data_IF_425064571826
#
_entry.id   IF_425064571826
#
_cell.length_a   1.000
_cell.length_b   1.000
_cell.length_c   1.000
_cell.angle_alpha   90.00
_cell.angle_beta   90.00
_cell.angle_gamma   90.00
#
_symmetry.space_group_name_H-M   'P 1'
#
loop_
_entity.id
_entity.type
_entity.pdbx_description
1 polymer ?
#
# COMPACT_ATOMS: atom_id res chain seq x y z
N UNK A 1 46.64 43.79 -7.42
CA UNK A 1 44.80 44.09 -7.45
C UNK A 1 44.44 43.06 -8.53
N UNK A 2 43.37 42.13 -7.33
CA UNK A 2 42.53 41.93 -8.54
C UNK A 2 40.91 42.35 -8.54
N UNK A 3 40.31 42.17 -9.21
CA UNK A 3 38.51 43.13 -9.17
C UNK A 3 38.07 42.18 -8.33
N UNK A 4 37.16 42.78 -7.22
CA UNK A 4 36.26 42.06 -6.57
C UNK A 4 34.52 42.26 -7.27
N UNK A 5 34.51 40.71 -7.88
CA UNK A 5 33.56 40.53 -8.69
C UNK A 5 32.58 40.03 -7.49
N UNK A 6 31.22 40.83 -7.59
CA UNK A 6 30.34 41.41 -6.46
C UNK A 6 28.76 40.16 -7.07
N UNK A 7 28.91 39.08 -6.63
CA UNK A 7 27.83 38.14 -7.50
C UNK A 7 26.35 38.74 -6.69
N UNK A 8 25.84 38.94 -7.43
CA UNK A 8 23.94 39.16 -6.79
C UNK A 8 23.49 37.66 -6.83
N UNK A 9 22.62 37.41 -5.98
CA UNK A 9 21.87 36.38 -6.28
C UNK A 9 20.31 36.41 -6.66
N UNK A 10 20.28 35.59 -7.65
CA UNK A 10 19.51 35.74 -8.60
C UNK A 10 17.61 35.56 -7.32
N UNK A 11 16.72 36.10 -7.55
CA UNK A 11 15.47 35.75 -7.43
C UNK A 11 14.61 35.96 -7.98
N UNK A 12 13.49 34.72 -8.27
CA UNK A 12 12.06 35.44 -8.89
C UNK A 12 11.34 36.70 -8.38
N UNK A 13 12.09 36.91 -7.57
CA UNK A 13 10.74 38.25 -7.29
C UNK A 13 11.35 39.31 -8.19
N UNK A 14 13.26 39.74 -8.60
CA UNK A 14 13.15 40.63 -9.19
C UNK A 14 13.33 40.59 -10.88
N UNK A 15 12.77 39.50 -11.38
CA UNK A 15 12.31 39.23 -12.66
C UNK A 15 10.63 40.16 -12.89
N UNK A 16 10.31 39.75 -11.73
CA UNK A 16 8.88 40.51 -11.87
C UNK A 16 8.84 41.87 -11.57
N UNK A 17 9.78 42.21 -11.46
CA UNK A 17 9.89 44.16 -11.18
C UNK A 17 10.82 44.64 -11.95
N UNK A 18 10.86 43.61 -13.05
CA UNK A 18 11.89 44.16 -14.24
C UNK A 18 13.30 44.88 -14.44
N UNK A 19 13.78 44.96 -13.17
CA UNK A 19 15.31 45.28 -12.81
C UNK A 19 16.29 44.13 -12.67
N UNK A 20 16.40 43.57 -14.29
CA UNK A 20 17.35 42.28 -14.42
C UNK A 20 18.43 43.08 -14.75
N UNK A 21 19.28 43.66 -13.86
CA UNK A 21 21.06 44.13 -14.39
C UNK A 21 21.34 42.78 -15.59
N UNK A 22 21.70 42.11 -16.83
CA UNK A 22 21.90 41.27 -17.23
C UNK A 22 23.55 41.32 -17.17
N UNK A 23 24.45 40.95 -16.28
CA UNK A 23 25.64 40.57 -16.70
C UNK A 23 26.01 39.87 -17.68
N UNK A 24 26.58 40.67 -19.02
CA UNK A 24 27.16 39.71 -20.63
C UNK A 24 28.67 38.89 -20.73
N UNK A 25 29.08 39.29 -18.90
CA UNK A 25 29.90 38.10 -18.94
C UNK A 25 29.73 37.02 -17.80
N UNK A 26 28.28 36.75 -17.78
CA UNK A 26 28.04 35.13 -16.70
C UNK A 26 28.30 33.97 -17.90
N UNK A 27 29.69 33.83 -17.11
CA UNK A 27 29.61 32.23 -17.52
C UNK A 27 29.20 30.90 -16.56
N UNK A 28 28.45 30.28 -17.27
CA UNK A 28 27.77 29.26 -16.33
C UNK A 28 28.85 27.92 -16.35
N UNK A 29 29.59 27.65 -17.07
CA UNK A 29 30.66 26.83 -16.50
C UNK A 29 31.35 26.78 -15.37
N UNK A 30 31.91 28.45 -14.87
CA UNK A 30 32.36 28.84 -14.07
C UNK A 30 31.44 28.71 -12.72
N UNK A 31 30.32 28.78 -12.78
CA UNK A 31 29.65 28.73 -11.94
C UNK A 31 29.18 27.57 -11.45
N UNK A 32 28.68 26.41 -12.00
CA UNK A 32 28.62 25.19 -12.17
C UNK A 32 29.76 24.73 -11.48
N UNK A 33 31.21 25.13 -11.55
CA UNK A 33 32.12 24.25 -11.25
C UNK A 33 32.15 24.70 -9.93
N UNK A 34 32.14 26.23 -9.36
CA UNK A 34 32.25 26.52 -8.22
C UNK A 34 30.94 26.10 -7.08
N UNK A 35 30.21 26.14 -7.76
CA UNK A 35 29.11 25.09 -6.65
C UNK A 35 29.18 23.69 -6.58
N UNK A 36 30.29 23.02 -7.64
CA UNK A 36 30.32 21.69 -7.61
C UNK A 36 31.48 21.10 -6.39
N UNK A 37 32.50 22.44 -6.31
CA UNK A 37 33.59 22.36 -5.23
C UNK A 37 32.91 22.46 -3.97
N UNK A 38 32.01 23.27 -3.85
CA UNK A 38 31.52 23.85 -2.81
C UNK A 38 30.62 22.94 -1.81
N UNK A 39 30.05 21.47 -3.07
CA UNK A 39 29.56 20.81 -2.24
C UNK A 39 30.51 19.14 -2.08
N UNK A 40 32.01 19.48 -2.36
CA UNK A 40 32.86 18.71 -2.08
C UNK A 40 34.20 18.53 -1.05
N UNK A 41 33.49 19.41 -0.24
CA UNK A 41 34.24 20.33 1.11
C UNK A 41 33.57 19.46 2.45
N UNK A 42 32.33 18.78 2.01
CA UNK A 42 31.55 18.56 3.47
C UNK A 42 31.98 17.07 3.53
N UNK A 43 33.49 16.91 4.03
CA UNK A 43 33.92 15.82 4.48
C UNK A 43 32.72 15.05 5.58
N UNK A 44 32.32 13.51 5.30
CA UNK A 44 31.44 13.28 6.11
C UNK A 44 31.64 12.95 7.90
N UNK A 45 31.42 14.33 8.51
CA UNK A 45 30.89 14.19 9.81
C UNK A 45 30.43 12.49 10.08
N UNK A 46 31.15 12.08 10.75
CA UNK A 46 30.24 11.15 11.46
C UNK A 46 29.09 11.11 12.63
N UNK A 47 28.38 10.84 12.14
CA UNK A 47 26.94 10.94 12.73
C UNK A 47 26.80 9.51 13.79
N UNK A 48 26.75 9.63 14.71
CA UNK A 48 26.41 8.06 15.58
C UNK A 48 25.10 8.17 15.38
N UNK A 49 24.85 7.10 14.88
CA UNK A 49 23.14 6.75 15.16
C UNK A 49 21.98 6.79 13.65
N UNK A 50 21.79 5.87 12.96
CA UNK A 50 20.55 5.99 12.23
C UNK A 50 21.20 6.08 10.83
N UNK A 51 22.36 5.85 10.21
CA UNK A 51 22.23 5.73 8.62
C UNK A 51 22.46 4.45 7.93
N UNK A 52 22.46 3.29 8.95
CA UNK A 52 21.96 1.97 8.20
C UNK A 52 21.55 1.57 7.90
N UNK A 53 19.54 2.10 8.23
CA UNK A 53 18.89 2.29 8.24
C UNK A 53 18.02 2.54 6.81
N UNK A 54 18.52 3.81 6.60
CA UNK A 54 18.72 4.95 5.10
C UNK A 54 18.97 4.42 4.19
N UNK A 55 20.38 3.80 4.51
CA UNK A 55 21.16 3.44 3.31
C UNK A 55 20.85 1.78 2.97
N UNK A 56 20.67 1.22 3.42
CA UNK A 56 19.74 -0.12 3.56
C UNK A 56 18.19 0.04 2.33
N UNK A 57 17.38 1.08 2.91
CA UNK A 57 16.30 1.01 2.32
C UNK A 57 16.09 2.17 0.89
N UNK A 58 17.32 2.65 0.66
CA UNK A 58 17.41 3.04 -0.38
C UNK A 58 18.18 2.19 -1.68
N UNK A 59 19.05 1.28 -0.90
CA UNK A 59 19.69 0.11 -1.80
C UNK A 59 19.06 -0.94 -2.33
N UNK A 60 17.89 -1.13 -1.22
CA UNK A 60 16.76 -2.33 -1.59
C UNK A 60 15.56 -1.47 -2.65
N UNK A 61 14.94 0.15 -2.53
CA UNK A 61 15.00 0.72 -3.65
C UNK A 61 15.51 0.84 -4.93
N UNK A 62 16.65 0.63 -5.24
CA UNK A 62 17.21 0.40 -6.11
C UNK A 62 17.68 -0.93 -6.60
N UNK A 63 17.61 -1.63 -5.67
CA UNK A 63 17.54 -3.02 -6.20
C UNK A 63 15.89 -3.58 -7.00
N UNK A 64 14.72 -2.76 -6.22
CA UNK A 64 13.28 -3.03 -6.11
C UNK A 64 13.08 -2.32 -7.61
N UNK A 65 13.75 -1.47 -7.88
CA UNK A 65 13.38 -0.91 -9.47
C UNK A 65 14.01 -1.39 -10.47
N UNK A 66 15.21 -2.08 -10.30
CA UNK A 66 16.41 -2.88 -11.15
C UNK A 66 15.41 -4.46 -11.41
N UNK A 67 14.89 -4.73 -10.58
CA UNK A 67 14.53 -5.96 -10.40
C UNK A 67 12.85 -5.62 -11.28
N UNK A 68 11.79 -4.81 -10.87
CA UNK A 68 10.76 -4.35 -11.79
C UNK A 68 11.17 -4.11 -13.26
N UNK A 69 12.26 -3.78 -13.61
CA UNK A 69 12.20 -2.88 -14.57
C UNK A 69 13.17 -4.11 -15.30
N UNK A 70 13.80 -5.44 -15.04
CA UNK A 70 14.39 -6.76 -15.69
C UNK A 70 13.21 -7.61 -15.87
N UNK A 71 12.65 -7.18 -14.65
CA UNK A 71 11.20 -8.62 -14.97
C UNK A 71 9.78 -7.91 -14.95
N UNK A 72 9.40 -7.82 -16.20
CA UNK A 72 8.06 -7.20 -16.36
C UNK A 72 6.98 -7.74 -15.78
N UNK A 73 6.48 -7.38 -14.64
CA UNK A 73 6.07 -8.11 -13.04
C UNK A 73 4.31 -7.44 -12.83
N UNK A 74 3.54 -7.96 -13.24
CA UNK A 74 2.38 -7.30 -13.32
C UNK A 74 1.43 -7.63 -11.98
N UNK A 75 1.26 -6.80 -10.86
CA UNK A 75 1.03 -7.28 -9.22
C UNK A 75 -0.38 -8.17 -9.58
N UNK A 76 -0.93 -8.86 -10.60
CA UNK A 76 -1.93 -9.62 -10.53
C UNK A 76 -1.55 -10.78 -10.38
N UNK A 77 -0.14 -11.20 -11.10
CA UNK A 77 0.74 -12.34 -10.76
C UNK A 77 1.17 -12.50 -9.48
N UNK A 78 1.59 -11.53 -8.81
CA UNK A 78 2.34 -11.66 -7.52
C UNK A 78 1.15 -11.90 -6.23
N UNK A 79 0.17 -11.55 -6.33
CA UNK A 79 -1.23 -12.11 -5.92
C UNK A 79 -1.40 -13.79 -5.93
N UNK A 80 -1.70 -14.03 -7.20
CA UNK A 80 -1.68 -15.38 -7.43
C UNK A 80 -1.01 -16.53 -6.94
N UNK A 81 0.64 -15.76 -6.95
CA UNK A 81 1.51 -16.76 -6.14
C UNK A 81 1.68 -16.92 -5.06
N UNK A 82 0.70 -15.80 -3.91
CA UNK A 82 0.92 -15.88 -2.55
C UNK A 82 -0.33 -16.13 -1.88
N UNK A 83 -1.46 -15.96 -2.34
CA UNK A 83 -2.70 -16.37 -2.35
C UNK A 83 -3.34 -17.55 -2.66
N UNK A 84 -3.16 -18.38 -3.77
CA UNK A 84 -3.76 -18.86 -4.35
C UNK A 84 -4.96 -18.76 -5.08
N UNK A 85 -4.35 -18.29 -6.59
CA UNK A 85 -5.40 -18.48 -7.62
C UNK A 85 -6.21 -19.37 -7.68
N UNK A 86 -7.59 -19.36 -8.17
CA UNK A 86 -8.60 -20.46 -8.04
C UNK A 86 -7.73 -21.38 -8.96
N UNK A 87 -7.40 -22.44 -8.43
CA UNK A 87 -6.88 -23.39 -9.22
C UNK A 87 -8.04 -24.04 -9.94
N UNK A 88 -8.73 -23.86 -11.11
CA UNK A 88 -10.04 -24.99 -11.72
C UNK A 88 -9.23 -26.53 -12.27
N UNK A 89 -9.20 -27.24 -11.22
CA UNK A 89 -8.69 -28.72 -11.30
C UNK A 89 -9.10 -29.09 -13.02
N UNK A 90 -8.66 -29.19 -13.68
CA UNK A 90 -8.59 -30.31 -14.78
C UNK A 90 -8.81 -31.39 -14.48
N UNK A 91 -10.41 -31.98 -14.20
CA UNK A 91 -10.70 -33.58 -14.02
C UNK A 91 -10.76 -34.17 -15.26
N UNK A 92 -9.95 -35.45 -14.96
CA UNK A 92 -9.90 -36.44 -16.40
C UNK A 92 -10.76 -36.39 -16.99
N UNK A 93 -10.76 -36.25 -18.40
CA UNK A 93 -11.31 -36.12 -19.67
C UNK A 93 -11.96 -37.07 -19.91
N UNK A 94 -13.06 -37.74 -19.80
CA UNK A 94 -14.18 -39.12 -20.23
C UNK A 94 -14.81 -38.96 -21.10
N UNK A 95 -14.23 -39.71 -22.53
CA UNK A 95 -15.18 -39.80 -23.73
C UNK A 95 -16.35 -40.31 -23.40
N UNK A 96 -17.64 -39.42 -23.19
CA UNK A 96 -18.89 -39.62 -23.34
C UNK A 96 -19.26 -39.74 -24.80
N UNK A 97 -20.23 -40.38 -25.72
CA UNK A 97 -20.85 -40.28 -26.21
C UNK A 97 -22.37 -39.48 -26.02
N UNK A 98 -21.79 -38.62 -26.58
CA UNK A 98 -23.39 -37.41 -26.57
C UNK A 98 -24.64 -37.74 -27.37
N UNK A 99 -25.75 -38.47 -27.03
CA UNK A 99 -26.54 -38.41 -28.01
C UNK A 99 -27.06 -37.01 -28.29
N UNK A 100 -27.72 -36.77 -29.85
CA UNK A 100 -28.35 -35.67 -30.22
C UNK A 100 -29.06 -35.08 -29.32
N UNK A 101 -28.98 -33.76 -28.55
CA UNK A 101 -30.18 -33.05 -28.18
C UNK A 101 -31.55 -32.81 -28.96
N UNK A 102 -32.93 -33.28 -28.53
CA UNK A 102 -33.90 -32.55 -29.50
C UNK A 102 -33.98 -30.72 -28.95
N UNK A 103 -34.08 -30.86 -30.60
CA UNK A 103 -34.49 -29.07 -30.56
C UNK A 103 -35.44 -28.41 -30.11
N UNK A 104 -35.09 -27.77 -28.82
CA UNK A 104 -36.31 -26.96 -27.92
C UNK A 104 -36.52 -25.87 -28.74
N UNK A 105 -37.83 -25.61 -29.32
CA UNK A 105 -38.08 -24.06 -29.67
C UNK A 105 -38.35 -23.23 -27.72
N UNK A 106 -36.86 -22.65 -28.07
CA UNK A 106 -37.18 -21.50 -27.09
C UNK A 106 -38.08 -20.31 -27.40
N UNK A 107 -39.29 -20.11 -26.51
CA UNK A 107 -39.89 -18.62 -26.99
C UNK A 107 -39.03 -17.60 -27.06
N UNK A 108 -39.45 -16.69 -27.72
CA UNK A 108 -39.00 -15.48 -28.21
C UNK A 108 -39.18 -14.45 -26.74
N UNK A 109 -38.41 -14.47 -25.54
CA UNK A 109 -38.71 -13.63 -24.41
C UNK A 109 -38.40 -12.44 -24.94
N UNK A 110 -38.99 -11.38 -25.06
CA UNK A 110 -38.44 -9.74 -25.07
C UNK A 110 -37.71 -9.80 -23.95
N UNK A 111 -35.94 -9.90 -24.57
CA UNK A 111 -35.24 -9.02 -23.54
C UNK A 111 -35.22 -8.51 -22.70
N UNK A 112 -35.73 -8.32 -21.61
CA UNK A 112 -35.75 -7.04 -20.26
C UNK A 112 -34.98 -5.71 -20.60
N UNK A 113 -35.72 -4.80 -20.50
CA UNK A 113 -35.39 -3.63 -20.88
C UNK A 113 -33.83 -3.45 -20.11
N UNK A 114 -33.09 -2.80 -21.01
CA UNK A 114 -31.87 -2.79 -20.96
C UNK A 114 -31.62 -1.80 -19.57
N UNK A 115 -30.96 -1.97 -18.73
CA UNK A 115 -31.06 -0.97 -17.84
C UNK A 115 -30.43 0.32 -18.18
N UNK A 116 -30.60 1.56 -18.10
CA UNK A 116 -30.59 2.67 -18.57
C UNK A 116 -28.63 2.31 -18.57
N UNK A 117 -28.30 2.34 -19.50
CA UNK A 117 -26.66 2.22 -19.84
C UNK A 117 -25.65 3.55 -18.91
N UNK A 118 -26.38 3.73 -17.97
CA UNK A 118 -25.31 5.41 -17.20
C UNK A 118 -24.05 5.13 -17.17
N UNK A 119 -23.48 5.38 -18.69
CA UNK A 119 -21.93 5.12 -18.61
C UNK A 119 -21.69 4.77 -20.22
N UNK A 120 -22.86 4.92 -21.19
CA UNK A 120 -22.44 4.99 -22.56
C UNK A 120 -21.46 6.34 -23.04
N UNK A 121 -20.38 6.06 -22.78
CA UNK A 121 -19.33 6.98 -23.31
C UNK A 121 -19.62 8.57 -23.05
N UNK A 122 -19.89 9.47 -21.75
CA UNK A 122 -19.59 10.58 -21.67
C UNK A 122 -18.24 10.78 -21.91
N UNK A 123 -17.72 11.40 -23.11
CA UNK A 123 -16.73 11.73 -23.28
C UNK A 123 -15.56 12.67 -22.53
N UNK A 124 -14.48 12.60 -22.06
CA UNK A 124 -14.22 13.45 -21.65
C UNK A 124 -14.57 14.99 -21.21
N UNK A 125 -15.23 15.70 -22.30
CA UNK A 125 -15.58 17.05 -21.80
C UNK A 125 -17.49 17.11 -21.34
N UNK A 126 -17.58 15.94 -20.81
CA UNK A 126 -19.21 15.52 -20.35
C UNK A 126 -18.37 15.22 -18.87
N UNK A 127 -17.34 14.47 -18.97
CA UNK A 127 -17.01 14.17 -16.92
C UNK A 127 -15.91 15.56 -16.24
N UNK A 128 -15.60 16.71 -17.33
CA UNK A 128 -15.15 17.40 -16.98
C UNK A 128 -16.48 18.55 -16.94
N UNK A 129 -17.19 18.81 -17.14
CA UNK A 129 -18.73 19.29 -17.33
C UNK A 129 -19.44 19.01 -16.33
N UNK A 130 -19.03 17.47 -15.68
CA UNK A 130 -20.03 17.08 -14.40
C UNK A 130 -19.18 17.53 -12.64
N UNK A 131 -17.87 17.35 -13.15
CA UNK A 131 -16.63 17.80 -12.31
C UNK A 131 -17.27 19.23 -12.11
N UNK A 132 -17.05 20.26 -12.65
CA UNK A 132 -17.84 21.63 -12.84
C UNK A 132 -19.46 22.19 -11.94
N UNK A 133 -19.92 20.96 -12.34
CA UNK A 133 -21.26 21.02 -12.25
C UNK A 133 -21.19 20.85 -10.49
N UNK A 134 -20.46 19.87 -10.58
CA UNK A 134 -20.57 19.01 -9.16
C UNK A 134 -19.48 20.26 -7.46
N UNK A 135 -19.00 21.42 -8.40
CA UNK A 135 -18.34 22.48 -7.31
C UNK A 135 -16.52 21.65 -7.73
N UNK A 136 -16.30 20.68 -7.89
CA UNK A 136 -15.12 20.04 -8.02
C UNK A 136 -13.99 19.76 -9.14
N UNK A 137 -14.28 21.13 -9.76
CA UNK A 137 -13.30 21.47 -11.19
C UNK A 137 -12.19 22.33 -10.78
N UNK A 138 -12.05 22.82 -9.51
CA UNK A 138 -10.78 23.36 -9.13
C UNK A 138 -10.31 21.99 -7.97
N UNK A 139 -10.57 21.46 -7.65
CA UNK A 139 -9.87 19.93 -6.53
C UNK A 139 -8.37 19.54 -7.43
N UNK A 140 -9.33 19.07 -8.65
CA UNK A 140 -8.08 18.66 -9.23
C UNK A 140 -7.29 19.27 -10.37
N UNK A 141 -5.84 19.34 -10.56
CA UNK A 141 -4.97 19.34 -11.35
C UNK A 141 -5.82 18.65 -13.03
N UNK A 142 -5.53 19.42 -14.26
CA UNK A 142 -6.09 18.73 -15.45
C UNK A 142 -5.46 17.37 -15.93
N UNK A 143 -3.89 16.78 -15.10
CA UNK A 143 -4.03 15.49 -14.77
C UNK A 143 -4.66 14.62 -14.41
N UNK A 144 -4.83 15.33 -13.15
CA UNK A 144 -5.88 14.49 -11.93
C UNK A 144 -7.11 14.32 -12.68
N UNK A 145 -8.23 15.40 -13.06
CA UNK A 145 -9.15 14.69 -13.68
C UNK A 145 -9.19 14.23 -15.02
N UNK A 146 -8.23 14.41 -15.80
CA UNK A 146 -7.69 13.06 -16.86
C UNK A 146 -7.75 11.57 -16.42
N UNK A 147 -7.06 11.27 -15.25
CA UNK A 147 -6.43 10.49 -14.82
C UNK A 147 -7.39 9.41 -14.11
N UNK A 148 -8.37 10.39 -13.32
CA UNK A 148 -10.07 9.95 -12.80
C UNK A 148 -10.23 9.33 -13.71
N UNK A 149 -11.07 10.05 -14.84
CA UNK A 149 -12.07 9.92 -16.01
C UNK A 149 -11.60 8.39 -17.06
N UNK A 150 -10.05 8.19 -17.09
CA UNK A 150 -9.65 7.15 -17.35
C UNK A 150 -9.40 5.72 -16.97
N UNK A 151 -9.33 6.26 -15.99
CA UNK A 151 -9.40 4.98 -14.55
C UNK A 151 -11.26 4.65 -14.44
N UNK A 152 -12.32 5.54 -14.61
CA UNK A 152 -13.98 5.11 -14.70
C UNK A 152 -13.79 5.79 -13.36
N UNK A 153 -13.80 6.55 -12.45
CA UNK A 153 -13.74 7.02 -11.58
C UNK A 153 -15.11 7.78 -11.46
N UNK A 154 -16.39 7.12 -10.84
CA UNK A 154 -17.82 8.26 -11.12
C UNK A 154 -17.54 9.37 -10.24
N UNK A 155 -18.27 10.79 -10.72
CA UNK A 155 -18.68 11.79 -10.41
C UNK A 155 -18.98 11.80 -8.77
N UNK A 156 -20.33 10.81 -8.80
CA UNK A 156 -21.12 10.41 -7.70
C UNK A 156 -20.15 10.12 -6.37
N UNK A 157 -18.69 9.31 -6.66
CA UNK A 157 -18.06 8.77 -5.75
C UNK A 157 -17.16 9.82 -5.27
N UNK A 158 -17.01 11.24 -5.64
CA UNK A 158 -16.16 12.03 -5.67
C UNK A 158 -17.09 12.76 -4.94
N UNK A 159 -17.97 12.99 -5.40
CA UNK A 159 -18.91 13.71 -4.14
C UNK A 159 -19.16 12.93 -3.16
N UNK A 160 -19.21 11.81 -2.69
CA UNK A 160 -19.53 11.19 -1.45
C UNK A 160 -18.08 11.24 -0.70
N UNK A 161 -17.02 11.09 -1.84
CA UNK A 161 -15.73 11.73 -0.64
C UNK A 161 -15.72 12.97 -0.51
N UNK A 162 -16.05 14.02 -1.14
CA UNK A 162 -16.46 15.27 -0.83
C UNK A 162 -17.26 15.45 0.25
N UNK A 163 -18.36 15.17 0.59
CA UNK A 163 -19.39 15.38 1.82
C UNK A 163 -19.16 14.59 2.73
N UNK A 164 -18.07 13.38 2.87
CA UNK A 164 -17.32 12.83 3.88
C UNK A 164 -16.14 13.59 4.25
N UNK A 165 -16.52 14.53 3.68
CA UNK A 165 -14.58 15.17 4.22
C UNK A 165 -13.30 14.67 4.00
N UNK A 166 -13.53 13.45 3.07
CA UNK A 166 -12.08 12.68 2.76
C UNK A 166 -11.39 13.38 1.21
N UNK A 167 -12.39 13.99 0.31
CA UNK A 167 -11.90 14.52 -0.79
C UNK A 167 -10.22 15.30 -0.65
N UNK A 168 -10.05 16.18 0.68
CA UNK A 168 -8.55 16.62 0.71
C UNK A 168 -7.97 16.04 1.50
N UNK A 169 -8.38 14.91 1.83
CA UNK A 169 -6.91 13.63 2.77
C UNK A 169 -6.45 12.96 1.84
N UNK A 170 -7.14 12.60 0.49
CA UNK A 170 -6.25 12.07 -0.55
C UNK A 170 -6.14 12.71 -1.65
N UNK A 171 -4.86 12.28 -1.77
CA UNK A 171 -4.53 12.74 -3.58
C UNK A 171 -5.23 11.86 -4.50
N UNK A 172 -5.69 12.69 -5.71
CA UNK A 172 -6.41 11.92 -6.54
C UNK A 172 -5.80 10.30 -7.16
N UNK A 173 -4.82 10.18 -6.74
CA UNK A 173 -4.45 8.58 -7.15
C UNK A 173 -4.14 8.13 -5.99
N UNK A 174 -4.62 8.38 -4.43
CA UNK A 174 -5.42 7.81 -3.77
C UNK A 174 -6.80 7.28 -3.94
N UNK A 175 -7.69 8.58 -4.94
CA UNK A 175 -9.21 7.96 -4.36
C UNK A 175 -9.02 7.36 -5.48
N UNK A 176 -8.16 7.26 -6.64
CA UNK A 176 -8.56 6.06 -7.58
C UNK A 176 -7.94 4.64 -6.73
N UNK A 177 -6.95 4.69 -6.02
CA UNK A 177 -6.95 3.56 -5.15
C UNK A 177 -7.85 3.03 -4.69
N UNK A 178 -8.55 3.26 -3.78
CA UNK A 178 -9.46 3.59 -2.69
C UNK A 178 -10.43 2.82 -3.57
N UNK A 179 -11.12 3.70 -4.78
CA UNK A 179 -12.54 3.03 -5.39
C UNK A 179 -12.44 1.87 -6.43
N UNK A 180 -10.94 2.16 -6.80
CA UNK A 180 -10.85 0.48 -7.83
C UNK A 180 -10.47 -0.54 -6.41
N UNK A 181 -10.15 -0.19 -5.20
CA UNK A 181 -9.69 -1.21 -4.53
C UNK A 181 -11.25 -1.55 -3.35
N UNK A 182 -12.25 -0.79 -3.93
CA UNK A 182 -13.81 -1.05 -3.29
C UNK A 182 -13.73 -0.53 -1.81
N UNK A 183 -13.08 0.35 -1.41
CA UNK A 183 -12.62 0.98 -0.01
C UNK A 183 -14.15 1.67 0.29
N UNK A 184 -14.74 1.02 1.04
CA UNK A 184 -15.90 2.26 1.49
C UNK A 184 -15.67 3.27 2.28
N UNK A 185 -16.64 4.46 2.15
CA UNK A 185 -16.59 5.47 2.85
C UNK A 185 -16.76 4.92 4.32
N UNK A 186 -18.12 3.91 4.68
CA UNK A 186 -18.14 3.95 6.00
C UNK A 186 -16.44 3.18 7.02
N UNK A 187 -15.78 2.67 6.17
CA UNK A 187 -14.88 1.70 6.74
C UNK A 187 -13.60 3.08 6.93
N UNK A 188 -13.77 4.01 6.24
CA UNK A 188 -12.78 5.11 6.39
C UNK A 188 -13.06 6.22 7.51
N UNK A 189 -14.47 6.03 7.73
CA UNK A 189 -15.32 6.92 8.88
C UNK A 189 -14.66 6.19 10.13
N UNK A 190 -14.92 4.57 10.49
CA UNK A 190 -14.20 3.75 11.62
C UNK A 190 -13.06 4.11 11.42
N UNK A 191 -12.22 4.31 10.95
CA UNK A 191 -10.89 4.75 10.71
C UNK A 191 -10.33 6.21 11.20
N UNK A 192 -11.44 6.72 10.95
CA UNK A 192 -10.99 8.22 11.15
C UNK A 192 -11.61 8.57 12.94
N UNK A 193 -12.65 8.03 12.72
CA UNK A 193 -13.32 8.07 14.38
C UNK A 193 -12.39 7.37 15.38
N UNK A 194 -11.43 5.75 15.13
CA UNK A 194 -10.63 5.39 15.88
C UNK A 194 -9.50 6.51 16.29
N UNK A 195 -9.17 7.47 15.09
CA UNK A 195 -8.12 7.86 15.14
C UNK A 195 -6.98 7.18 14.51
N UNK A 196 -6.98 6.33 13.82
CA UNK A 196 -6.30 5.43 12.59
C UNK A 196 -6.08 5.75 11.40
N UNK A 197 -7.02 6.78 10.82
CA UNK A 197 -7.00 7.11 9.67
C UNK A 197 -5.33 7.39 8.97
N UNK A 198 -4.94 8.33 9.63
CA UNK A 198 -3.77 8.78 9.48
C UNK A 198 -2.44 7.58 10.11
N UNK A 199 -2.60 6.75 10.59
CA UNK A 199 -1.46 5.91 10.78
C UNK A 199 -1.19 5.11 9.45
N UNK A 200 -2.05 5.37 8.66
CA UNK A 200 -2.00 4.00 7.17
C UNK A 200 -1.62 5.11 6.17
N UNK A 201 -0.97 4.38 5.43
CA UNK A 201 -1.09 4.86 3.91
C UNK A 201 -2.06 4.44 3.29
N UNK A 202 -2.75 5.25 2.46
CA UNK A 202 -3.85 4.72 1.08
C UNK A 202 -3.88 3.45 0.79
N UNK A 203 -2.36 2.95 0.13
CA UNK A 203 -1.73 1.92 0.03
C UNK A 203 -2.38 0.13 1.15
N UNK A 204 -2.26 0.78 2.36
CA UNK A 204 -2.35 0.33 3.37
C UNK A 204 -3.96 0.33 3.54
N UNK A 205 -4.73 1.13 3.66
CA UNK A 205 -6.39 1.05 4.11
C UNK A 205 -6.95 -0.37 2.78
N UNK A 206 -6.48 0.15 1.72
CA UNK A 206 -6.71 -0.88 1.06
C UNK A 206 -6.52 -2.28 1.20
N UNK A 207 -5.35 -2.69 1.58
CA UNK A 207 -4.78 -3.65 1.94
C UNK A 207 -5.36 -4.44 3.42
N UNK A 208 -5.70 -3.76 4.25
CA UNK A 208 -6.53 -3.98 5.14
C UNK A 208 -8.09 -4.45 4.86
N UNK A 209 -8.78 -3.44 4.22
CA UNK A 209 -9.64 -3.44 3.27
C UNK A 209 -10.14 -4.89 2.63
N UNK A 210 -9.17 -5.09 1.84
CA UNK A 210 -9.46 -6.06 1.47
C UNK A 210 -8.93 -7.73 1.85
N UNK A 211 -8.50 -7.42 2.87
CA UNK A 211 -7.47 -8.36 3.81
C UNK A 211 -8.98 -8.90 4.75
N UNK A 212 -9.95 -8.02 4.40
CA UNK A 212 -11.27 -8.25 5.73
C UNK A 212 -10.83 -7.70 6.95
N UNK A 213 -9.77 -7.05 7.28
CA UNK A 213 -8.77 -6.50 8.92
C UNK A 213 -10.05 -5.49 9.11
N UNK A 214 -10.68 -6.09 10.45
CA UNK A 214 -11.90 -4.80 11.23
C UNK A 214 -11.02 -3.50 11.83
N UNK A 215 -11.82 -2.91 11.64
CA UNK A 215 -10.91 -1.72 12.43
C UNK A 215 -11.13 -1.81 13.84
N UNK A 216 -11.83 -3.13 14.12
CA UNK A 216 -11.60 -3.31 16.26
C UNK A 216 -10.78 -4.20 16.31
N UNK A 217 -9.99 -4.88 15.67
CA UNK A 217 -8.98 -5.60 15.69
C UNK A 217 -7.61 -4.45 15.80
N UNK A 218 -7.71 -3.64 15.00
CA UNK A 218 -6.25 -2.37 14.61
C UNK A 218 -6.58 -1.96 15.96
N UNK A 219 -7.61 -1.07 16.44
CA UNK A 219 -7.98 -0.51 17.61
C UNK A 219 -7.37 -1.99 18.93
N UNK A 220 -7.68 -3.04 18.68
CA UNK A 220 -7.08 -3.88 19.89
C UNK A 220 -5.75 -3.80 19.93
N UNK A 221 -5.02 -3.90 18.72
CA UNK A 221 -3.43 -3.92 18.45
C UNK A 221 -3.29 -2.69 19.01
N UNK A 222 -3.57 -1.30 18.30
CA UNK A 222 -2.90 -0.19 19.24
C UNK A 222 -3.52 0.31 20.82
N UNK A 223 -4.53 -0.09 21.30
CA UNK A 223 -4.44 -0.55 22.81
C UNK A 223 -3.65 -0.85 23.62
N UNK A 224 -3.09 -2.41 23.02
CA UNK A 224 -2.01 -3.05 23.41
C UNK A 224 -0.25 -2.39 23.00
N UNK A 225 -0.57 -1.71 22.41
CA UNK A 225 0.60 -1.13 21.87
C UNK A 225 1.79 -1.92 20.68
N UNK A 226 0.72 -2.81 20.29
CA UNK A 226 1.20 -3.63 18.90
C UNK A 226 1.24 -2.85 17.65
N UNK A 227 0.63 -1.58 17.19
CA UNK A 227 0.64 -1.31 15.82
C UNK A 227 2.11 -0.91 15.46
N UNK A 228 3.20 -0.13 16.01
CA UNK A 228 4.16 0.05 15.64
C UNK A 228 5.26 -1.51 15.72
N UNK A 229 5.19 -2.67 16.10
CA UNK A 229 5.40 -3.86 15.98
C UNK A 229 5.26 -4.77 14.97
N UNK A 230 3.80 -4.16 13.94
CA UNK A 230 3.71 -4.95 13.19
C UNK A 230 3.94 -4.52 11.81
N UNK A 231 3.73 -4.31 10.68
CA UNK A 231 3.49 -3.99 9.34
C UNK A 231 2.25 -4.13 9.03
N UNK A 232 1.40 -3.36 8.43
CA UNK A 232 -0.11 -3.64 7.98
C UNK A 232 -0.31 -5.18 7.16
N UNK A 233 0.70 -5.58 6.25
CA UNK A 233 0.84 -6.99 5.75
C UNK A 233 0.80 -8.34 6.94
N UNK A 234 1.59 -7.85 8.17
CA UNK A 234 2.01 -8.69 9.07
C UNK A 234 0.15 -8.46 10.11
N UNK A 235 -0.40 -7.29 10.01
CA UNK A 235 -1.30 -7.15 10.75
C UNK A 235 -2.57 -8.36 10.04
N UNK A 236 -2.81 -8.19 8.70
CA UNK A 236 -3.16 -8.94 7.74
C UNK A 236 -3.38 -10.28 7.83
N UNK A 237 -2.32 -10.73 8.05
CA UNK A 237 -1.26 -12.02 8.01
C UNK A 237 -2.08 -12.42 9.77
N UNK A 238 -1.63 -12.14 10.69
CA UNK A 238 -2.31 -12.09 11.96
C UNK A 238 -3.80 -12.13 12.17
N UNK A 239 -4.59 -11.47 11.37
CA UNK A 239 -5.69 -11.36 11.55
C UNK A 239 -6.45 -12.31 10.63
N UNK A 240 -6.15 -13.05 10.04
CA UNK A 240 -6.96 -13.72 8.95
C UNK A 240 -5.69 -14.79 9.50
N UNK A 241 -4.98 -15.16 10.13
CA UNK A 241 -4.61 -16.29 11.20
C UNK A 241 -5.34 -16.58 12.42
N UNK A 242 -6.35 -15.85 12.65
CA UNK A 242 -7.19 -15.47 14.18
C UNK A 242 -6.19 -15.36 15.25
N UNK A 243 -4.47 -14.88 15.51
CA UNK A 243 -4.25 -14.60 15.78
C UNK A 243 -4.82 -13.32 17.34
N UNK A 244 -4.78 -14.09 18.58
CA UNK A 244 -5.44 -12.89 19.77
C UNK A 244 -4.06 -11.93 20.06
N UNK A 245 -4.72 -11.01 20.61
CA UNK A 245 -3.51 -9.93 21.56
C UNK A 245 -3.24 -10.54 22.75
N UNK A 246 -4.65 -11.96 23.30
CA UNK A 246 -3.94 -12.31 24.79
C UNK A 246 -3.06 -13.36 24.39
N UNK A 247 -2.29 -13.90 22.95
CA UNK A 247 -1.43 -14.59 22.54
C UNK A 247 -0.17 -13.95 22.32
N UNK A 248 -0.46 -12.89 21.94
CA UNK A 248 0.37 -11.60 21.60
C UNK A 248 1.44 -11.24 22.79
N UNK A 249 0.39 -11.03 23.88
CA UNK A 249 0.86 -10.16 25.33
C UNK A 249 1.48 -11.85 25.94
N UNK A 250 1.20 -12.99 25.82
CA UNK A 250 1.53 -13.64 26.31
C UNK A 250 3.21 -13.96 25.58
N UNK A 251 3.46 -14.06 24.42
CA UNK A 251 4.69 -13.95 23.78
C UNK A 251 5.31 -12.88 24.01
N UNK A 252 4.79 -11.64 24.26
CA UNK A 252 5.66 -10.42 24.38
C UNK A 252 6.03 -10.70 26.25
N UNK A 253 5.42 -11.11 26.86
CA UNK A 253 5.42 -11.18 28.38
C UNK A 253 6.43 -12.22 29.07
N UNK A 254 6.55 -13.08 28.06
CA UNK A 254 7.65 -14.36 28.07
C UNK A 254 9.20 -13.75 26.94
N UNK A 255 9.38 -12.65 26.45
CA UNK A 255 10.39 -11.86 26.04
C UNK A 255 10.46 -12.57 24.26
N UNK A 256 9.16 -13.51 23.68
CA UNK A 256 9.20 -14.21 22.23
C UNK A 256 8.52 -13.46 21.26
N UNK A 257 8.11 -12.42 21.70
CA UNK A 257 7.33 -11.17 20.58
C UNK A 257 8.35 -11.14 19.40
N UNK A 258 9.81 -10.51 19.98
CA UNK A 258 10.76 -10.34 19.14
C UNK A 258 11.21 -11.24 18.17
N UNK A 259 11.47 -12.63 19.16
CA UNK A 259 12.53 -13.80 18.44
C UNK A 259 11.59 -14.57 17.39
N UNK A 260 10.11 -14.26 17.55
CA UNK A 260 9.69 -14.94 16.03
C UNK A 260 8.88 -13.89 15.16
N UNK A 261 9.36 -14.44 13.82
CA UNK A 261 8.50 -13.82 12.54
C UNK A 261 6.96 -14.04 12.51
N UNK A 262 6.12 -12.70 12.46
CA UNK A 262 4.89 -12.99 12.23
C UNK A 262 4.13 -13.90 11.86
N UNK A 263 4.58 -14.64 10.72
CA UNK A 263 4.24 -15.90 10.01
C UNK A 263 4.55 -17.26 11.08
N UNK A 264 5.83 -17.04 12.08
CA UNK A 264 5.98 -18.18 12.73
C UNK A 264 5.09 -17.65 14.07
N UNK A 265 4.65 -16.98 14.05
CA UNK A 265 3.29 -16.56 15.07
C UNK A 265 2.48 -17.09 14.81
N UNK A 266 1.80 -17.08 14.08
CA UNK A 266 0.91 -17.63 12.81
C UNK A 266 0.92 -19.05 12.96
N UNK A 267 1.73 -19.58 12.71
CA UNK A 267 2.15 -21.51 12.71
C UNK A 267 1.81 -21.82 14.10
N UNK A 268 2.81 -20.99 15.38
CA UNK A 268 2.52 -21.30 16.53
C UNK A 268 0.80 -21.47 17.28
N UNK A 269 0.31 -19.76 17.29
CA UNK A 269 -1.06 -19.91 16.81
C UNK A 269 -2.29 -21.73 16.71
N UNK A 270 -1.91 -21.44 15.39
CA UNK A 270 -2.65 -21.96 14.49
C UNK A 270 -2.64 -23.78 15.20
N UNK A 271 -1.40 -23.77 15.49
CA UNK A 271 -1.04 -25.65 15.49
C UNK A 271 -1.11 -25.87 16.85
N UNK A 272 -1.84 -24.13 17.61
CA UNK A 272 -2.06 -24.94 19.63
C UNK A 272 -1.27 -24.74 20.16
N UNK A 273 0.22 -24.27 19.71
CA UNK A 273 1.26 -24.51 20.96
C UNK A 273 0.97 -23.32 22.20
N UNK A 274 1.44 -23.52 23.07
CA UNK A 274 0.80 -22.91 24.21
C UNK A 274 2.53 -22.30 24.36
N UNK A 275 2.45 -21.04 24.60
CA UNK A 275 3.48 -20.58 25.31
C UNK A 275 4.41 -21.21 26.55
N UNK A 276 3.11 -21.97 27.69
CA UNK A 276 3.97 -22.55 28.48
C UNK A 276 4.72 -24.15 27.42
N UNK A 277 4.62 -24.22 26.66
CA UNK A 277 5.34 -25.60 25.92
C UNK A 277 6.81 -24.59 25.39
N UNK A 278 6.93 -23.61 24.84
CA UNK A 278 7.94 -22.95 24.58
C UNK A 278 8.67 -22.21 25.72
N UNK A 279 8.49 -22.12 26.76
CA UNK A 279 8.78 -22.15 28.09
C UNK A 279 9.39 -23.48 28.49
N UNK A 280 9.06 -24.77 28.09
CA UNK A 280 9.19 -25.98 28.40
C UNK A 280 10.78 -26.28 27.80
N UNK A 281 10.71 -26.10 26.53
CA UNK A 281 11.63 -26.38 25.39
C UNK A 281 12.83 -25.15 25.89
N UNK A 282 12.07 -23.82 26.07
CA UNK A 282 13.66 -23.28 26.63
C UNK A 282 14.38 -23.45 27.84
N UNK A 283 13.53 -23.81 28.96
CA UNK A 283 14.40 -24.16 30.25
C UNK A 283 14.83 -25.31 29.75
N UNK A 284 14.98 -26.21 29.41
CA UNK A 284 15.45 -27.50 28.93
C UNK A 284 16.99 -27.33 27.83
N UNK A 285 16.79 -25.71 27.75
CA UNK A 285 18.01 -25.36 26.63
C UNK A 285 17.66 -26.17 25.30
N UNK A 286 16.73 -26.23 25.24
CA UNK A 286 15.97 -26.81 23.29
C UNK A 286 15.72 -25.99 22.48
N UNK A 287 15.20 -24.97 22.93
CA UNK A 287 14.19 -23.98 22.02
C UNK A 287 15.57 -23.15 21.03
N UNK A 288 17.00 -22.82 21.61
CA UNK A 288 17.97 -22.15 20.66
C UNK A 288 18.15 -23.20 19.50
N UNK A 289 17.94 -24.41 19.52
CA UNK A 289 18.51 -25.09 18.13
C UNK A 289 17.18 -25.89 17.35
N UNK A 290 16.19 -24.63 17.57
CA UNK A 290 14.92 -25.34 17.12
C UNK A 290 14.12 -24.34 16.64
N UNK A 291 13.41 -24.65 14.82
CA UNK A 291 12.85 -24.10 13.98
C UNK A 291 11.40 -24.01 14.93
N UNK A 292 10.47 -22.43 14.73
CA UNK A 292 9.35 -22.73 15.26
C UNK A 292 8.39 -23.95 14.23
N UNK A 293 8.68 -24.36 12.99
CA UNK A 293 8.73 -25.61 12.70
C UNK A 293 8.81 -27.18 13.99
N UNK A 294 9.82 -26.65 14.28
CA UNK A 294 10.25 -28.17 15.06
C UNK A 294 9.42 -28.22 16.56
N UNK A 295 9.05 -26.69 16.79
CA UNK A 295 8.04 -26.73 17.93
C UNK A 295 7.26 -26.99 17.43
N UNK A 296 6.48 -26.71 16.74
CA UNK A 296 4.84 -27.06 16.04
C UNK A 296 5.31 -28.72 16.11
N UNK A 297 5.55 -29.18 15.56
CA UNK A 297 6.37 -30.70 15.23
C UNK A 297 6.05 -31.37 16.93
N UNK A 298 6.92 -31.23 17.58
CA UNK A 298 7.43 -31.60 18.64
C UNK A 298 6.31 -31.28 19.55
N UNK A 299 5.42 -30.36 20.01
CA UNK A 299 3.90 -30.26 20.28
C UNK A 299 2.78 -30.93 19.62
N UNK A 300 3.12 -31.45 18.10
CA UNK A 300 1.72 -31.74 17.80
C UNK A 300 2.21 -33.53 18.34
N UNK A 301 3.22 -33.91 18.60
CA UNK A 301 3.35 -35.34 18.74
C UNK A 301 3.64 -35.72 20.11
N UNK A 302 3.55 -34.65 21.26
CA UNK A 302 3.23 -35.13 22.58
C UNK A 302 0.98 -34.77 22.59
N UNK A 303 0.52 -35.10 21.82
CA UNK A 303 -0.72 -34.76 21.72
C UNK A 303 -1.37 -36.10 20.76
#
# INVERSE_FOLDING_TARGET
>A
MGPKQSYHNYSFEDEINGDIEYDPNFDLDEYVRHQSQAKAQQAPTKHKGDSQFKNAALILMVIAAAFLWANDWSVSQAWNSVFGGEEVATAPSFDIEVPPIPEVEIPDVPAPPVPPVSGAEAGMVDYLRALNEAGLADEFSSSGSVALYRTGVPIDYLIQMNDAGYLDEFSYSALIGLYNGGVTIEYLDDFQSSGLLDEFSYSALIGLYNGGVTTSYIQDLQAAGYLDDFSYSAIIGLYNGGVTIDYLDTLRDNDYLGEFSYSAIIGLYNSGVPVEYINQLRDNGLLENMSYSDIIMTHSADN
#
